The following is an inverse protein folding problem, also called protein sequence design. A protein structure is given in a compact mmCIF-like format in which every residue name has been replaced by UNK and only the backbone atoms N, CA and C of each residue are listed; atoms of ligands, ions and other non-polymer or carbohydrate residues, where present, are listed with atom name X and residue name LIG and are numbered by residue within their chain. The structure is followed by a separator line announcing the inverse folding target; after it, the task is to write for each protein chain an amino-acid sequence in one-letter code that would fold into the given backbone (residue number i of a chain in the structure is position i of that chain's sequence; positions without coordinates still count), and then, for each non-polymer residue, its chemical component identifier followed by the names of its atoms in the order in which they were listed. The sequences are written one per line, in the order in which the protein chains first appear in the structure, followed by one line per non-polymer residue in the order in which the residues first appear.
data_IF_405579561128
#
_entry.id   IF_405579561128
#
_cell.length_a   1.000
_cell.length_b   1.000
_cell.length_c   1.000
_cell.angle_alpha   90.00
_cell.angle_beta   90.00
_cell.angle_gamma   90.00
#
_symmetry.space_group_name_H-M   'P 1'
#
loop_
_entity.id
_entity.type
_entity.pdbx_description
1 polymer ?
#
# COMPACT_ATOMS: atom_id res chain seq x y z
N UNK A 1 -15.91 -26.91 -13.62
CA UNK A 1 -16.03 -26.28 -12.26
C UNK A 1 -14.82 -25.10 -12.55
N UNK A 2 -13.17 -25.75 -12.63
CA UNK A 2 -12.13 -24.48 -11.89
C UNK A 2 -11.93 -23.55 -12.84
N UNK A 3 -13.19 -23.14 -14.09
CA UNK A 3 -12.98 -22.11 -15.13
C UNK A 3 -13.89 -21.15 -14.44
N UNK A 4 -15.55 -21.72 -13.78
CA UNK A 4 -16.44 -21.25 -13.43
C UNK A 4 -15.87 -20.73 -11.89
N UNK A 5 -14.89 -21.36 -11.20
CA UNK A 5 -14.56 -20.35 -10.26
C UNK A 5 -13.52 -19.33 -10.66
N UNK A 6 -12.92 -19.30 -10.87
CA UNK A 6 -11.83 -18.78 -11.73
C UNK A 6 -12.65 -17.33 -12.06
N UNK A 7 -13.62 -17.50 -12.91
CA UNK A 7 -14.34 -16.49 -13.72
C UNK A 7 -15.20 -15.90 -12.40
N UNK A 8 -15.86 -16.21 -11.45
CA UNK A 8 -17.06 -15.95 -10.48
C UNK A 8 -15.35 -15.29 -9.35
N UNK A 9 -14.10 -15.65 -9.34
CA UNK A 9 -12.92 -14.82 -8.41
C UNK A 9 -12.79 -13.88 -9.19
N UNK A 10 -12.89 -13.91 -10.36
CA UNK A 10 -12.18 -12.26 -11.43
C UNK A 10 -13.30 -11.14 -11.35
N UNK A 11 -14.45 -11.48 -11.34
CA UNK A 11 -16.15 -10.63 -11.19
C UNK A 11 -16.00 -9.79 -9.01
N UNK A 12 -15.63 -10.64 -8.61
CA UNK A 12 -15.53 -10.11 -7.08
C UNK A 12 -14.03 -9.48 -7.11
N UNK A 13 -13.11 -9.43 -7.29
CA UNK A 13 -12.20 -8.61 -7.33
C UNK A 13 -12.13 -7.26 -8.37
N UNK A 14 -13.17 -7.67 -9.79
CA UNK A 14 -13.52 -6.64 -9.91
C UNK A 14 -14.27 -5.42 -9.86
N UNK A 15 -15.42 -6.20 -8.97
CA UNK A 15 -16.56 -5.61 -8.09
C UNK A 15 -15.79 -4.56 -6.82
N UNK A 16 -14.74 -5.21 -6.45
CA UNK A 16 -14.03 -4.73 -5.25
C UNK A 16 -13.23 -3.38 -5.62
N UNK A 17 -12.49 -2.81 -6.87
CA UNK A 17 -11.70 -2.43 -7.36
C UNK A 17 -12.34 -1.66 -8.12
N UNK A 18 -14.22 -1.68 -8.25
CA UNK A 18 -14.76 -0.64 -8.60
C UNK A 18 -14.99 0.10 -7.01
N UNK A 19 -15.19 -0.31 -6.08
CA UNK A 19 -15.74 -0.01 -4.85
C UNK A 19 -14.78 1.27 -4.33
N UNK A 20 -13.54 0.53 -4.20
CA UNK A 20 -12.79 0.98 -3.94
C UNK A 20 -12.48 2.83 -4.68
N UNK A 21 -12.46 2.40 -5.73
CA UNK A 21 -11.93 3.71 -6.96
C UNK A 21 -13.42 4.56 -6.33
N UNK A 22 -14.36 4.05 -6.41
CA UNK A 22 -15.81 4.67 -5.71
C UNK A 22 -15.76 5.69 -4.50
N UNK A 23 -14.95 4.93 -3.51
CA UNK A 23 -14.81 5.44 -2.36
C UNK A 23 -13.60 6.37 -2.11
N UNK A 24 -13.00 6.19 -3.09
CA UNK A 24 -11.96 7.39 -3.15
C UNK A 24 -12.19 8.12 -3.65
N UNK A 25 -13.11 8.31 -4.79
CA UNK A 25 -13.86 9.81 -5.66
C UNK A 25 -14.44 9.97 -4.69
N UNK A 26 -15.29 9.83 -3.75
CA UNK A 26 -16.26 10.45 -2.58
C UNK A 26 -15.20 10.74 -1.75
N UNK A 27 -14.41 10.66 -1.24
CA UNK A 27 -13.36 11.05 -0.15
C UNK A 27 -11.99 11.72 -0.54
N UNK A 28 -12.40 11.82 -1.04
CA UNK A 28 -10.52 12.19 -1.75
C UNK A 28 -10.37 13.84 -1.21
N UNK A 29 -11.23 14.80 -0.61
CA UNK A 29 -11.22 15.77 -0.07
C UNK A 29 -10.47 15.42 1.16
N UNK A 30 -11.99 14.67 1.80
CA UNK A 30 -11.24 14.72 3.01
C UNK A 30 -10.57 13.40 4.03
N UNK A 31 -10.04 12.43 2.72
CA UNK A 31 -8.88 11.98 3.31
C UNK A 31 -7.80 12.48 4.25
N UNK A 32 -7.03 13.27 3.19
CA UNK A 32 -6.18 13.82 4.35
C UNK A 32 -6.14 14.37 5.48
N UNK A 33 -7.48 15.05 5.80
CA UNK A 33 -7.98 14.89 6.99
C UNK A 33 -8.08 13.95 8.29
N UNK A 34 -8.13 12.70 7.87
CA UNK A 34 -8.48 11.64 8.40
C UNK A 34 -7.21 11.07 9.12
N UNK A 35 -5.93 11.60 8.44
CA UNK A 35 -4.81 11.11 8.79
C UNK A 35 -3.49 11.19 9.85
N UNK A 36 -3.39 10.29 10.53
CA UNK A 36 -2.71 10.23 11.96
C UNK A 36 -1.60 9.40 11.14
N UNK A 37 -0.57 9.66 12.36
CA UNK A 37 0.96 8.99 12.75
C UNK A 37 1.07 7.74 12.61
N UNK A 38 0.14 6.47 11.69
CA UNK A 38 0.12 5.53 11.89
C UNK A 38 0.84 4.79 10.22
N UNK A 39 1.99 3.90 11.35
CA UNK A 39 2.34 3.04 9.78
C UNK A 39 1.53 1.69 9.88
N UNK A 40 0.83 1.18 8.87
CA UNK A 40 0.55 0.01 8.96
C UNK A 40 0.81 -0.78 8.08
N UNK A 41 1.29 -2.29 7.95
CA UNK A 41 2.04 -3.17 7.45
C UNK A 41 1.52 -4.17 7.39
N UNK A 42 1.84 -5.41 5.94
CA UNK A 42 0.88 -6.41 5.65
C UNK A 42 1.80 -7.56 6.71
N UNK A 43 0.60 -7.91 7.31
CA UNK A 43 1.39 -9.57 8.24
C UNK A 43 1.33 -10.49 8.17
N UNK A 44 0.65 -10.61 7.05
CA UNK A 44 0.42 -12.33 6.30
C UNK A 44 1.49 -12.61 5.24
N UNK A 45 2.31 -11.18 5.10
CA UNK A 45 3.59 -11.85 4.43
C UNK A 45 4.98 -11.05 4.67
N UNK A 46 5.02 -10.77 6.26
CA UNK A 46 6.01 -10.33 7.29
C UNK A 46 7.19 -11.55 7.03
N UNK A 47 7.99 -10.81 6.77
CA UNK A 47 9.09 -11.32 7.68
C UNK A 47 9.87 -10.90 8.45
N UNK A 48 11.42 -11.33 8.89
CA UNK A 48 12.31 -11.08 10.04
C UNK A 48 12.37 -9.25 9.57
N UNK A 49 12.80 -8.75 8.83
CA UNK A 49 12.73 -7.50 8.20
C UNK A 49 12.10 -6.88 8.79
N UNK A 50 10.91 -6.76 8.11
CA UNK A 50 10.02 -5.93 8.68
C UNK A 50 9.78 -6.13 10.47
N UNK A 51 9.80 -7.15 11.27
CA UNK A 51 10.37 -7.12 12.64
C UNK A 51 11.71 -5.93 13.15
N UNK A 52 12.00 -5.87 12.81
CA UNK A 52 13.77 -5.25 12.49
C UNK A 52 13.40 -3.97 12.59
N UNK A 53 12.42 -3.24 11.27
CA UNK A 53 11.65 -1.96 10.87
C UNK A 53 10.90 -1.67 12.30
N UNK A 54 10.51 -2.33 12.76
CA UNK A 54 9.61 -1.99 14.04
C UNK A 54 10.35 -1.93 15.50
N UNK A 55 11.24 -2.81 16.00
CA UNK A 55 11.97 -2.80 16.69
C UNK A 55 12.85 -1.99 16.51
N UNK A 56 13.31 -1.26 15.02
CA UNK A 56 14.28 0.00 15.33
C UNK A 56 14.15 0.94 15.81
N UNK A 57 12.43 1.77 16.06
CA UNK A 57 11.91 2.74 16.46
C UNK A 57 10.39 2.13 17.05
N UNK A 58 10.30 1.82 18.38
CA UNK A 58 8.97 1.52 19.49
C UNK A 58 8.48 2.63 19.71
N UNK A 59 8.78 3.89 19.60
CA UNK A 59 7.94 4.53 19.45
C UNK A 59 6.75 5.23 18.12
N UNK A 60 7.08 4.49 16.96
CA UNK A 60 6.08 4.57 15.83
C UNK A 60 5.26 3.79 15.89
N UNK A 61 3.87 3.90 16.09
CA UNK A 61 2.49 3.31 15.79
C UNK A 61 2.56 2.72 14.76
N UNK A 62 2.91 1.13 14.57
CA UNK A 62 2.65 -0.05 13.94
C UNK A 62 1.98 -0.51 14.38
N UNK A 63 0.72 -0.87 12.75
CA UNK A 63 -0.16 -1.74 12.98
C UNK A 63 -0.57 -2.89 11.92
N UNK A 64 -0.45 -3.43 12.74
CA UNK A 64 -0.21 -5.44 11.00
C UNK A 64 -1.90 -5.50 10.70
N UNK A 65 -1.89 -5.64 9.49
CA UNK A 65 -3.16 -5.89 8.49
C UNK A 65 -2.87 -7.47 8.45
N UNK A 66 -3.41 -7.83 9.27
CA UNK A 66 -4.15 -9.54 9.24
C UNK A 66 -5.26 -9.85 10.46
N UNK A 67 -6.02 -10.43 9.46
CA UNK A 67 -7.04 -11.29 9.98
C UNK A 67 -8.60 -9.85 9.76
N UNK A 68 -8.56 -9.17 9.53
CA UNK A 68 -8.94 -7.34 9.22
C UNK A 68 -10.61 -8.23 8.82
N UNK A 69 -11.79 -7.47 8.52
CA UNK A 69 -12.55 -7.53 7.92
C UNK A 69 -11.99 -6.09 6.52
N UNK A 70 -13.12 -6.18 6.33
CA UNK A 70 -12.54 -5.01 4.45
C UNK A 70 -12.98 -3.91 5.21
N UNK A 71 -14.00 -3.59 6.28
CA UNK A 71 -14.23 -2.54 7.26
C UNK A 71 -13.32 -2.23 7.82
N UNK A 72 -12.83 -3.01 8.85
CA UNK A 72 -11.82 -2.87 9.44
C UNK A 72 -10.53 -2.07 8.82
N UNK A 73 -9.90 -2.91 7.81
CA UNK A 73 -8.56 -2.67 6.87
C UNK A 73 -8.66 -1.56 6.42
N UNK A 74 -10.04 -0.99 5.53
CA UNK A 74 -10.38 0.26 4.64
C UNK A 74 -10.57 1.32 6.17
N UNK A 75 -10.86 1.62 7.13
CA UNK A 75 -10.70 2.26 8.43
C UNK A 75 -8.91 2.59 8.44
N UNK A 76 -8.38 1.36 8.89
CA UNK A 76 -7.47 1.55 9.06
C UNK A 76 -6.36 2.51 8.28
N UNK A 77 -6.51 1.65 6.87
CA UNK A 77 -6.22 2.63 5.60
C UNK A 77 -6.59 4.12 5.26
N UNK A 78 -7.38 4.42 5.57
CA UNK A 78 -7.97 5.37 6.31
C UNK A 78 -7.34 6.62 6.78
N UNK A 79 -7.01 5.74 8.25
CA UNK A 79 -6.20 6.69 9.36
C UNK A 79 -4.69 6.74 8.82
N UNK A 80 -4.05 5.75 8.27
CA UNK A 80 -2.92 5.43 7.97
C UNK A 80 -1.95 6.40 7.01
N UNK A 81 -0.98 6.86 7.45
CA UNK A 81 -0.18 8.01 6.58
C UNK A 81 0.55 6.66 5.59
N UNK A 82 1.18 5.91 6.24
CA UNK A 82 1.71 5.08 5.40
C UNK A 82 1.77 3.46 6.00
N UNK A 83 2.00 2.52 4.47
CA UNK A 83 1.85 1.18 4.20
C UNK A 83 3.14 1.20 4.29
N UNK A 84 3.75 -0.23 4.65
CA UNK A 84 4.13 -1.22 4.08
C UNK A 84 4.01 -2.70 3.66
N UNK A 85 4.99 -2.63 2.53
CA UNK A 85 5.13 -4.29 2.22
C UNK A 85 6.29 -4.64 1.63
N UNK A 86 6.84 -5.19 2.50
CA UNK A 86 8.00 -6.30 2.30
C UNK A 86 7.62 -7.64 1.66
N UNK A 87 6.90 -7.74 1.55
CA UNK A 87 6.32 -9.01 1.19
C UNK A 87 6.96 -9.24 -0.30
N UNK A 88 6.27 -10.32 -0.87
CA UNK A 88 6.82 -10.66 -2.15
C UNK A 88 5.84 -10.13 -2.96
N UNK A 89 5.90 -9.64 -4.08
CA UNK A 89 4.79 -9.30 -5.28
C UNK A 89 4.72 -10.04 -6.89
N UNK A 90 3.61 -11.24 -6.71
CA UNK A 90 3.65 -11.80 -7.51
C UNK A 90 2.71 -11.28 -8.70
N UNK A 91 3.08 -10.00 -8.81
CA UNK A 91 1.86 -8.90 -10.41
C UNK A 91 1.38 -7.82 -9.61
N UNK A 92 0.47 -7.72 -10.04
CA UNK A 92 -0.82 -6.38 -9.85
C UNK A 92 -1.15 -6.71 -8.38
N UNK A 93 -0.43 -6.64 -7.24
CA UNK A 93 -0.93 -6.64 -5.80
C UNK A 93 -1.65 -5.90 -5.55
N UNK A 94 -2.31 -6.69 -4.34
CA UNK A 94 -4.06 -5.73 -4.58
C UNK A 94 -3.70 -4.83 -3.38
N UNK A 95 -3.28 -5.23 -2.44
CA UNK A 95 -3.14 -4.45 -1.52
C UNK A 95 -2.26 -3.05 -0.71
N UNK A 96 -1.20 -3.15 -1.73
CA UNK A 96 -0.64 -2.08 -2.19
C UNK A 96 -1.00 -0.45 -2.95
N UNK A 97 -2.30 -1.03 -4.14
CA UNK A 97 -2.83 -0.36 -4.48
C UNK A 97 -3.84 -0.12 -3.85
N UNK A 98 -5.05 -0.49 -3.09
CA UNK A 98 -5.61 -0.10 -2.37
C UNK A 98 -5.27 0.76 -1.20
N UNK A 99 -4.35 0.42 -0.77
CA UNK A 99 -3.48 1.67 0.32
C UNK A 99 -3.29 2.93 -0.17
N UNK A 100 -2.26 2.61 -1.58
CA UNK A 100 -2.41 4.38 -2.30
C UNK A 100 -3.50 4.83 -2.41
N UNK A 101 -5.01 4.07 -2.96
CA UNK A 101 -6.11 4.78 -2.71
C UNK A 101 -6.94 5.42 -1.57
N UNK A 102 -6.38 4.60 -0.61
CA UNK A 102 -6.94 5.45 0.63
C UNK A 102 -5.80 6.72 0.83
N UNK A 103 -4.94 6.91 0.65
CA UNK A 103 -4.07 8.36 0.92
C UNK A 103 -2.65 7.71 1.76
N UNK A 104 -2.52 6.70 1.90
CA UNK A 104 -1.26 6.39 2.39
C UNK A 104 0.35 6.17 1.02
N UNK A 105 1.60 6.67 1.66
CA UNK A 105 2.47 6.59 1.20
C UNK A 105 2.89 5.29 1.18
N UNK A 106 3.22 4.33 -0.08
CA UNK A 106 3.69 3.34 0.08
C UNK A 106 5.08 3.02 0.27
N UNK A 107 5.86 2.12 1.31
CA UNK A 107 6.90 1.98 1.41
C UNK A 107 7.19 0.29 0.86
N UNK A 108 7.63 -0.01 -0.37
CA UNK A 108 8.49 -1.41 -0.45
C UNK A 108 9.40 -1.89 -0.75
N UNK A 109 9.49 -3.10 -0.29
CA UNK A 109 11.04 -4.05 -1.28
C UNK A 109 11.14 -4.13 -2.74
N UNK A 110 12.50 -4.77 -3.24
CA UNK A 110 12.01 -4.93 -4.59
C UNK A 110 12.23 -6.33 -5.32
N UNK A 111 11.55 -7.02 -4.40
CA UNK A 111 10.70 -8.11 -4.70
C UNK A 111 10.06 -8.55 -5.43
N UNK A 112 9.99 -9.42 -6.92
CA UNK A 112 8.85 -9.81 -7.72
C UNK A 112 8.95 -8.59 -8.32
N UNK A 113 7.41 -8.16 -8.93
CA UNK A 113 6.99 -6.95 -9.57
C UNK A 113 7.26 -5.34 -9.18
N UNK A 114 8.08 -5.69 -7.86
CA UNK A 114 8.27 -4.35 -7.51
C UNK A 114 9.58 -3.95 -7.31
N UNK A 115 10.49 -5.06 -8.44
CA UNK A 115 11.28 -4.83 -8.69
C UNK A 115 11.28 -3.89 -10.23
N UNK A 116 10.22 -3.78 -10.90
CA UNK A 116 10.07 -3.27 -12.30
C UNK A 116 8.82 -1.87 -11.87
N UNK A 117 9.32 -0.68 -11.98
CA UNK A 117 8.31 0.41 -11.73
C UNK A 117 7.22 0.21 -12.61
N UNK A 118 7.11 -0.25 -13.81
CA UNK A 118 5.72 0.08 -14.65
C UNK A 118 4.53 -1.07 -13.85
N UNK A 119 5.58 -2.18 -12.81
CA UNK A 119 4.15 -2.56 -12.44
C UNK A 119 4.04 -2.17 -10.83
N UNK A 120 4.82 -2.08 -10.37
CA UNK A 120 5.08 -1.11 -9.11
C UNK A 120 5.42 -0.04 -9.06
N UNK A 121 4.54 1.07 -9.34
CA UNK A 121 4.64 2.36 -9.69
C UNK A 121 5.01 2.97 -8.59
N UNK A 122 6.00 3.15 -7.41
CA UNK A 122 5.97 3.61 -6.58
C UNK A 122 7.65 3.69 -6.84
N UNK A 123 7.84 5.35 -6.16
CA UNK A 123 9.13 5.70 -6.61
C UNK A 123 10.65 4.92 -6.25
N UNK A 124 11.58 5.01 -6.70
CA UNK A 124 12.38 4.45 -5.82
C UNK A 124 13.00 4.41 -4.49
N UNK A 125 12.86 5.96 -4.29
CA UNK A 125 13.23 6.22 -2.89
C UNK A 125 11.97 6.19 -1.84
N UNK A 126 11.34 4.96 -2.57
CA UNK A 126 10.44 4.59 -1.46
C UNK A 126 10.70 3.43 -1.51
N UNK A 127 11.81 2.49 -2.04
CA UNK A 127 12.01 1.03 -2.31
C UNK A 127 13.48 0.65 -1.59
N UNK A 128 12.99 -0.18 -1.20
CA UNK A 128 14.37 -0.44 -0.31
C UNK A 128 15.12 -1.94 0.10
N UNK A 129 16.29 -2.47 -0.39
CA UNK A 129 16.71 -3.48 -0.25
C UNK A 129 16.43 -3.93 1.22
N UNK A 130 16.20 -4.90 1.57
CA UNK A 130 16.14 -5.62 2.77
C UNK A 130 17.41 -6.31 3.62
N UNK A 131 17.89 -4.91 3.71
CA UNK A 131 19.14 -4.98 4.52
C UNK A 131 19.54 -3.92 5.47
N UNK A 132 19.77 -4.44 6.82
CA UNK A 132 20.26 -3.57 8.15
C UNK A 132 20.23 -2.32 8.03
N UNK A 133 21.54 -2.25 7.00
CA UNK A 133 22.09 -0.34 6.96
C UNK A 133 20.87 0.37 6.21
N UNK A 134 19.88 -0.10 5.81
CA UNK A 134 18.57 0.43 5.21
C UNK A 134 17.85 1.05 6.22
N UNK A 135 17.71 0.08 7.68
CA UNK A 135 16.80 0.40 8.55
C UNK A 135 16.70 2.22 8.79
N UNK A 136 17.48 2.77 9.25
CA UNK A 136 17.92 4.01 9.39
C UNK A 136 17.46 4.97 8.11
N UNK A 137 17.30 4.60 7.16
CA UNK A 137 16.71 5.39 5.96
C UNK A 137 15.20 5.36 6.09
N UNK A 138 15.16 4.47 6.66
CA UNK A 138 13.43 3.57 6.16
C UNK A 138 13.27 4.59 7.68
N UNK A 139 13.28 4.42 8.70
CA UNK A 139 13.07 5.37 9.91
C UNK A 139 12.80 6.96 9.71
N UNK A 140 13.81 7.10 8.95
CA UNK A 140 14.54 8.59 7.99
C UNK A 140 12.93 9.28 7.84
N UNK A 141 12.75 8.11 6.82
CA UNK A 141 11.58 8.43 5.43
C UNK A 141 9.98 8.53 6.32
N UNK A 142 10.04 7.50 7.53
CA UNK A 142 9.12 7.49 8.22
C UNK A 142 8.60 8.47 8.59
N UNK A 143 9.45 9.31 9.56
CA UNK A 143 9.20 10.81 9.66
C UNK A 143 9.35 11.80 9.16
N UNK A 144 9.77 11.29 8.09
CA UNK A 144 9.79 13.25 7.08
C UNK A 144 8.32 12.53 6.06
N UNK A 145 7.34 11.59 6.03
CA UNK A 145 6.46 11.80 5.54
C UNK A 145 5.23 12.09 6.83
N UNK A 146 5.70 11.68 7.96
CA UNK A 146 4.58 11.80 9.14
C UNK A 146 4.42 13.41 9.15
N UNK A 147 5.93 14.35 9.19
CA UNK A 147 5.85 15.83 9.49
C UNK A 147 5.46 16.16 8.32
N UNK A 148 5.50 16.14 6.79
CA UNK A 148 5.36 16.58 5.63
C UNK A 148 4.38 15.21 4.83
N UNK A 149 3.27 15.17 5.30
CA UNK A 149 2.37 13.70 4.75
C UNK A 149 1.63 14.47 3.34
N UNK A 150 1.36 15.70 3.24
CA UNK A 150 0.91 16.46 2.02
C UNK A 150 1.95 16.39 0.87
N UNK A 151 3.34 17.15 0.67
CA UNK A 151 3.95 16.96 0.25
C UNK A 151 4.56 15.21 -0.28
N UNK A 152 4.97 14.41 0.13
CA UNK A 152 5.24 13.30 0.14
C UNK A 152 4.35 12.19 -0.41
N UNK A 153 2.90 12.44 -0.09
CA UNK A 153 1.83 11.97 -1.25
C UNK A 153 1.86 12.26 -2.41
N UNK A 154 2.04 13.24 -2.70
CA UNK A 154 2.10 13.69 -4.06
C UNK A 154 3.05 12.80 -5.20
N UNK A 155 4.09 12.60 -4.28
CA UNK A 155 4.70 11.58 -5.06
C UNK A 155 4.49 10.39 -4.93
N UNK A 156 3.12 9.68 -4.95
CA UNK A 156 2.38 8.78 -5.22
C UNK A 156 1.33 8.67 -6.55
N UNK A 157 1.43 10.38 -6.54
CA UNK A 157 0.36 10.44 -7.77
C UNK A 157 0.41 9.93 -8.92
N UNK A 158 1.12 9.75 -9.69
CA UNK A 158 1.59 8.78 -10.80
C UNK A 158 1.21 7.37 -10.71
N UNK A 159 1.41 6.68 -9.84
CA UNK A 159 0.97 5.59 -9.54
C UNK A 159 -0.89 5.31 -9.44
N UNK A 160 -0.90 6.16 -8.58
CA UNK A 160 -2.71 6.70 -8.20
C UNK A 160 -2.88 6.72 -9.84
N UNK A 161 -2.68 7.59 -10.65
CA UNK A 161 -3.32 8.72 -11.70
C UNK A 161 -3.29 6.87 -12.33
N UNK A 162 -2.36 6.03 -12.51
CA UNK A 162 -1.99 4.86 -13.19
C UNK A 162 -3.46 4.06 -12.92
N UNK A 163 -3.33 3.58 -11.71
CA UNK A 163 -4.49 2.79 -11.00
C UNK A 163 -6.33 3.05 -11.33
N UNK A 164 -6.27 4.79 -10.95
CA UNK A 164 -7.69 4.58 -11.58
C UNK A 164 -8.28 5.22 -12.96
N UNK A 165 -6.96 5.35 -13.78
CA UNK A 165 -7.26 4.76 -15.13
C UNK A 165 -7.17 3.77 -16.36
N UNK A 166 -6.77 2.58 -15.24
CA UNK A 166 -7.05 1.41 -15.66
C UNK A 166 -8.44 0.94 -15.91
N UNK A 167 -8.43 0.35 -16.71
CA UNK A 167 -9.83 0.10 -17.62
C UNK A 167 -10.29 -1.38 -16.87
N UNK A 168 -11.22 -1.59 -16.64
CA UNK A 168 -11.40 -3.37 -16.29
C UNK A 168 -11.79 -4.07 -18.12
N UNK A 169 -10.94 -3.76 -19.32
CA UNK A 169 -11.18 -3.82 -20.02
C UNK A 169 -9.92 -4.57 -20.48
N UNK A 170 -8.85 -4.77 -20.14
CA UNK A 170 -7.53 -5.61 -20.22
C UNK A 170 -7.79 -7.49 -20.09
N UNK A 171 -8.70 -7.89 -20.51
CA UNK A 171 -8.44 -8.92 -20.44
C UNK A 171 -8.70 -9.24 -21.78
N UNK A 172 -7.32 -9.21 -22.99
CA UNK A 172 -7.49 -9.79 -23.99
C UNK A 172 -6.29 -10.75 -24.44
#
# INVERSE_FOLDING_TARGET
EKRLNNIKSMLVEDQQRELYKNIYKKNKKTIPKLKENIVSYNATKSNEFIFSIINYDKSIKFIPIRGLTATQMTNLLLKSKIYLDFGYHPGKDRAPREALLFGNCVITNFKGSANFYNDVTVPNNFKFEEKFKNLEKINKLIYLIFNNYTHNFKEMNKYKNKILNENNNETK
#
